data_IF_095893159002
#
_entry.id   IF_095893159002
#
_cell.length_a   1.000
_cell.length_b   1.000
_cell.length_c   1.000
_cell.angle_alpha   90.00
_cell.angle_beta   90.00
_cell.angle_gamma   90.00
#
_symmetry.space_group_name_H-M   'P 1'
#
loop_
_entity.id
_entity.type
_entity.pdbx_description
1 polymer ?
#
# COMPACT_ATOMS: atom_id res chain seq x y z
N UNK A 1 3.97 30.47 2.74
CA UNK A 1 2.36 29.54 3.43
C UNK A 1 1.16 30.08 2.67
N UNK A 2 0.45 29.45 1.68
CA UNK A 2 -0.33 29.95 0.77
C UNK A 2 -1.78 29.63 1.48
N UNK A 3 -2.50 31.28 1.71
CA UNK A 3 -3.44 31.49 2.15
C UNK A 3 -4.88 30.45 2.01
N UNK A 4 -4.83 30.17 0.48
CA UNK A 4 -6.07 29.45 0.15
C UNK A 4 -6.47 28.22 0.58
N UNK A 5 -4.82 27.49 0.44
CA UNK A 5 -4.63 26.02 0.52
C UNK A 5 -5.04 25.81 1.94
N UNK A 6 -4.34 26.83 3.16
CA UNK A 6 -4.38 26.96 4.88
C UNK A 6 -6.00 26.91 5.07
N UNK A 7 -6.82 28.22 3.88
CA UNK A 7 -8.03 27.78 4.87
C UNK A 7 -8.40 26.45 4.62
N UNK A 8 -8.50 25.88 3.41
CA UNK A 8 -9.28 24.51 2.97
C UNK A 8 -8.66 23.63 3.92
N UNK A 9 -7.48 23.63 4.48
CA UNK A 9 -6.97 22.71 5.08
C UNK A 9 -7.39 23.02 6.81
N UNK A 10 -7.63 24.31 6.95
CA UNK A 10 -8.49 24.15 8.42
C UNK A 10 -10.02 23.93 8.28
N UNK A 11 -10.54 24.14 7.17
CA UNK A 11 -11.76 23.69 7.28
C UNK A 11 -11.81 22.03 7.15
N UNK A 12 -10.90 21.49 7.33
CA UNK A 12 -10.90 19.79 7.52
C UNK A 12 -10.55 19.15 6.24
N UNK A 13 -9.91 19.63 5.17
CA UNK A 13 -9.94 19.26 3.66
C UNK A 13 -8.25 19.09 3.31
N UNK A 14 -7.34 17.85 3.34
CA UNK A 14 -6.16 17.59 3.10
C UNK A 14 -6.13 17.49 1.49
N UNK A 15 -4.90 17.99 1.40
CA UNK A 15 -4.46 19.07 0.28
C UNK A 15 -3.17 17.89 -0.19
N UNK A 16 -3.46 17.25 -1.35
CA UNK A 16 -2.81 16.30 -1.91
C UNK A 16 -2.13 16.72 -3.59
N UNK A 17 -0.81 16.39 -3.87
CA UNK A 17 -0.50 16.79 -4.80
C UNK A 17 -0.31 15.00 -6.08
N UNK A 18 -1.06 15.88 -7.31
CA UNK A 18 -1.35 14.58 -8.10
C UNK A 18 -0.32 14.45 -9.22
N UNK A 19 1.22 14.48 -8.31
CA UNK A 19 2.26 14.21 -9.32
C UNK A 19 4.05 14.00 -8.59
N UNK A 20 4.68 13.09 -8.99
CA UNK A 20 5.67 12.62 -8.04
C UNK A 20 6.88 12.71 -9.39
N UNK A 21 7.85 13.44 -9.06
CA UNK A 21 9.07 13.24 -10.06
C UNK A 21 10.14 13.61 -9.22
N UNK A 22 11.39 12.81 -9.77
CA UNK A 22 12.59 12.70 -9.32
C UNK A 22 12.65 14.07 -9.43
N UNK A 23 12.86 14.79 -9.98
CA UNK A 23 13.19 16.99 -10.28
C UNK A 23 12.58 17.57 -9.38
N UNK A 24 11.30 16.89 -8.46
CA UNK A 24 11.01 18.00 -7.06
C UNK A 24 11.27 17.51 -5.73
N UNK A 25 11.90 16.40 -6.01
CA UNK A 25 12.89 15.68 -4.65
C UNK A 25 13.49 16.19 -5.18
N UNK A 26 14.46 16.18 -5.65
CA UNK A 26 15.87 16.50 -6.06
C UNK A 26 16.24 18.22 -5.97
N UNK A 27 15.23 19.00 -6.37
CA UNK A 27 15.47 19.98 -6.31
C UNK A 27 14.59 20.90 -5.21
N UNK A 28 14.07 20.21 -4.02
CA UNK A 28 13.30 20.66 -3.09
C UNK A 28 12.20 21.46 -3.27
N UNK A 29 11.30 21.21 -4.44
CA UNK A 29 10.09 22.21 -4.51
C UNK A 29 8.59 20.74 -3.60
N UNK A 30 9.14 19.59 -3.62
CA UNK A 30 8.15 18.93 -2.43
C UNK A 30 8.11 19.35 -1.56
N UNK A 31 9.53 19.49 -0.76
CA UNK A 31 9.22 19.90 0.32
C UNK A 31 9.34 21.73 0.57
N UNK A 32 9.23 22.15 -0.44
CA UNK A 32 8.46 23.28 0.01
C UNK A 32 7.35 23.22 -0.19
N UNK A 33 6.28 22.51 -1.15
CA UNK A 33 4.97 22.33 -1.09
C UNK A 33 4.38 21.95 0.00
N UNK A 34 5.36 21.24 0.82
CA UNK A 34 4.68 20.29 2.14
C UNK A 34 4.90 22.13 3.04
N UNK A 35 5.90 23.03 3.27
CA UNK A 35 5.78 23.84 3.84
C UNK A 35 5.33 24.87 3.98
N UNK A 36 4.93 25.21 2.64
CA UNK A 36 4.38 26.53 2.14
C UNK A 36 3.38 26.45 1.65
N UNK A 37 2.55 25.41 0.98
CA UNK A 37 1.47 25.29 0.09
C UNK A 37 0.20 24.17 0.87
N UNK A 38 0.67 24.01 2.16
CA UNK A 38 -0.36 22.77 3.01
C UNK A 38 -0.75 21.18 2.08
N UNK A 39 0.35 21.00 1.33
CA UNK A 39 0.41 19.82 0.32
C UNK A 39 0.93 18.63 2.07
N UNK A 40 -0.26 17.48 1.69
CA UNK A 40 -0.05 16.68 2.49
C UNK A 40 0.23 14.76 2.36
N UNK A 41 0.13 15.18 0.84
CA UNK A 41 0.02 13.66 0.38
C UNK A 41 1.03 13.80 -1.14
N UNK A 42 1.07 12.93 -1.52
CA UNK A 42 1.19 12.82 -3.35
C UNK A 42 0.49 11.45 -3.78
N UNK A 43 0.18 11.55 -5.07
CA UNK A 43 -0.10 10.14 -5.74
C UNK A 43 1.29 10.57 -6.89
N UNK A 44 1.50 9.10 -7.30
CA UNK A 44 1.98 9.12 -8.68
C UNK A 44 0.93 8.08 -9.64
N UNK A 45 1.38 7.82 -11.03
CA UNK A 45 0.55 7.68 -11.85
C UNK A 45 1.72 7.19 -12.98
N UNK A 46 1.33 5.59 -13.45
CA UNK A 46 2.54 5.26 -14.74
C UNK A 46 2.99 6.07 -15.80
N UNK A 47 1.50 7.55 -16.40
CA UNK A 47 1.92 8.08 -17.36
C UNK A 47 2.90 9.02 -17.25
N UNK A 48 2.95 9.84 -15.77
CA UNK A 48 3.55 11.15 -15.34
C UNK A 48 5.26 9.89 -15.51
N UNK A 49 5.10 9.04 -14.61
CA UNK A 49 6.77 8.70 -14.24
C UNK A 49 7.45 8.00 -15.74
N UNK A 50 6.56 7.89 -16.67
CA UNK A 50 7.02 7.48 -18.38
C UNK A 50 6.90 8.51 -18.96
N UNK A 51 6.43 9.77 -18.77
CA UNK A 51 6.90 11.30 -19.30
C UNK A 51 8.54 11.41 -18.05
N UNK A 52 8.45 11.72 -17.05
CA UNK A 52 9.79 11.82 -16.04
C UNK A 52 11.03 11.14 -16.94
N UNK A 53 10.67 9.42 -17.14
CA UNK A 53 11.93 8.86 -17.85
C UNK A 53 12.54 9.30 -18.96
N UNK A 54 11.12 9.93 -19.93
CA UNK A 54 11.62 10.15 -21.25
C UNK A 54 12.48 11.82 -21.94
N UNK A 55 12.61 11.97 -20.84
CA UNK A 55 12.93 13.43 -20.45
C UNK A 55 14.09 13.33 -20.51
N UNK A 56 14.57 12.64 -19.47
CA UNK A 56 16.12 12.11 -19.59
C UNK A 56 16.89 13.10 -18.69
N UNK A 57 18.08 12.75 -17.43
CA UNK A 57 19.04 13.03 -17.19
C UNK A 57 19.53 12.47 -15.73
N UNK A 58 18.26 13.06 -15.21
CA UNK A 58 17.63 12.72 -13.28
C UNK A 58 17.57 11.16 -13.24
N UNK A 59 17.48 10.18 -14.23
CA UNK A 59 17.32 8.64 -13.90
C UNK A 59 18.07 8.22 -14.46
N UNK A 60 19.44 9.03 -14.89
CA UNK A 60 20.75 8.05 -15.34
C UNK A 60 21.57 7.58 -14.69
N UNK A 61 21.89 7.61 -13.48
CA UNK A 61 22.59 6.89 -12.77
C UNK A 61 21.82 5.49 -12.58
N UNK A 62 20.72 5.59 -11.72
CA UNK A 62 19.68 4.66 -11.40
C UNK A 62 19.82 3.57 -12.56
N UNK A 63 19.45 4.04 -13.48
CA UNK A 63 19.15 3.52 -14.88
C UNK A 63 20.42 2.48 -15.27
N UNK A 64 21.65 3.27 -15.03
CA UNK A 64 23.06 2.40 -15.35
C UNK A 64 22.99 1.73 -14.03
N UNK A 65 22.78 1.96 -13.26
CA UNK A 65 23.23 0.70 -11.94
C UNK A 65 21.86 -0.73 -11.65
N UNK A 66 20.49 0.16 -12.34
CA UNK A 66 19.80 -1.60 -13.03
C UNK A 66 20.37 -2.18 -14.15
N UNK A 67 20.93 -1.81 -14.99
CA UNK A 67 21.59 -2.19 -16.03
C UNK A 67 22.71 -2.80 -15.63
N UNK A 68 23.14 -2.30 -14.80
CA UNK A 68 24.47 -2.82 -14.48
C UNK A 68 24.22 -4.57 -13.88
N UNK A 69 22.88 -4.00 -13.02
CA UNK A 69 22.29 -5.67 -12.54
C UNK A 69 22.00 -6.35 -12.67
N UNK A 70 21.58 -6.37 -14.43
CA UNK A 70 20.72 -6.97 -15.32
C UNK A 70 19.69 -7.30 -15.08
N UNK A 71 18.75 -5.85 -14.29
CA UNK A 71 17.34 -6.27 -13.76
C UNK A 71 16.52 -6.33 -15.56
N UNK A 72 15.54 -6.78 -15.80
CA UNK A 72 14.36 -6.69 -16.69
C UNK A 72 14.00 -4.92 -16.88
N UNK A 73 13.55 -4.71 -17.58
CA UNK A 73 13.07 -3.16 -18.11
C UNK A 73 11.52 -2.78 -17.12
N UNK A 74 11.20 -3.79 -16.75
CA UNK A 74 10.15 -3.89 -15.78
C UNK A 74 10.66 -3.76 -14.54
N UNK A 75 11.55 -4.66 -13.84
CA UNK A 75 12.11 -4.48 -12.58
C UNK A 75 12.64 -3.33 -12.42
N UNK A 76 13.71 -2.42 -13.43
CA UNK A 76 14.33 -1.15 -13.58
C UNK A 76 13.18 -0.18 -13.22
N UNK A 77 11.94 -0.43 -14.07
CA UNK A 77 10.95 0.74 -13.97
C UNK A 77 10.19 0.23 -12.36
N UNK A 78 10.18 -0.65 -11.67
CA UNK A 78 9.49 -0.48 -10.30
C UNK A 78 10.67 0.02 -9.40
N UNK A 79 11.49 -0.33 -9.52
CA UNK A 79 12.86 0.09 -8.79
C UNK A 79 13.09 1.16 -8.68
N UNK A 80 12.72 2.04 -9.78
CA UNK A 80 13.12 3.87 -9.94
C UNK A 80 11.79 4.04 -9.19
N UNK A 81 10.48 3.69 -9.33
CA UNK A 81 9.32 4.52 -8.96
C UNK A 81 9.29 3.61 -7.42
N UNK A 82 9.61 2.82 -6.61
CA UNK A 82 9.81 2.61 -5.34
C UNK A 82 10.88 3.49 -4.68
N UNK A 83 11.98 3.87 -5.17
CA UNK A 83 12.82 4.54 -4.88
C UNK A 83 11.97 6.60 -4.73
N UNK A 84 11.70 6.68 -5.56
CA UNK A 84 11.19 8.27 -5.54
C UNK A 84 9.94 8.12 -4.64
N UNK A 85 9.68 6.65 -4.51
CA UNK A 85 8.05 6.42 -3.49
C UNK A 85 9.43 6.74 -1.90
N UNK A 86 9.94 6.09 -1.70
CA UNK A 86 10.61 6.07 -0.53
C UNK A 86 10.58 7.11 -0.28
N UNK A 87 11.74 8.07 -1.00
CA UNK A 87 11.86 9.77 -0.73
C UNK A 87 10.82 10.51 -0.15
N UNK A 88 10.08 10.34 -1.46
CA UNK A 88 8.66 10.94 -0.69
C UNK A 88 7.67 10.43 0.71
N UNK A 89 7.93 9.44 0.76
CA UNK A 89 7.68 8.99 2.34
C UNK A 89 8.33 9.20 3.30
N UNK A 90 9.44 9.29 3.17
CA UNK A 90 10.78 10.26 3.89
C UNK A 90 10.53 11.28 4.41
N UNK A 91 10.30 12.35 3.31
CA UNK A 91 10.01 13.99 3.17
C UNK A 91 8.38 13.73 4.20
N UNK A 92 7.28 13.39 3.40
CA UNK A 92 6.28 13.10 4.78
C UNK A 92 6.13 12.32 5.61
N UNK A 93 6.99 11.58 6.43
CA UNK A 93 6.84 11.12 7.80
C UNK A 93 6.75 12.14 9.04
N UNK A 94 7.22 13.45 8.77
CA UNK A 94 6.76 14.19 9.79
C UNK A 94 5.40 14.24 10.47
N UNK A 95 4.77 14.54 9.11
CA UNK A 95 3.14 14.42 8.65
C UNK A 95 2.33 13.53 8.87
N UNK A 96 2.67 12.32 8.60
CA UNK A 96 2.21 11.04 9.03
C UNK A 96 2.29 10.78 10.02
N UNK A 97 2.97 11.15 11.01
CA UNK A 97 3.25 11.30 12.51
C UNK A 97 2.22 12.02 13.26
N UNK A 98 2.37 13.14 13.24
CA UNK A 98 1.79 14.35 13.34
C UNK A 98 -0.33 14.02 13.11
N UNK A 99 -0.23 13.46 12.26
CA UNK A 99 -2.03 13.21 11.83
C UNK A 99 -2.37 11.51 11.98
N UNK A 100 -1.23 11.18 12.73
CA UNK A 100 -2.02 9.56 13.33
C UNK A 100 -1.80 8.52 12.27
N UNK A 101 -1.43 9.19 11.38
CA UNK A 101 -1.34 8.40 9.82
C UNK A 101 -2.41 8.53 9.07
N UNK A 102 -3.39 9.89 8.80
CA UNK A 102 -4.13 9.91 8.55
C UNK A 102 -3.87 10.49 7.06
N UNK A 103 -2.56 11.27 7.32
CA UNK A 103 -2.59 12.32 6.00
C UNK A 103 -0.75 11.70 5.69
N UNK A 104 0.02 12.27 5.18
CA UNK A 104 1.17 12.26 4.62
C UNK A 104 2.04 10.61 4.05
N UNK A 105 0.83 10.62 3.29
CA UNK A 105 0.50 9.33 2.74
C UNK A 105 1.45 9.54 1.16
N UNK A 106 1.79 8.74 0.71
CA UNK A 106 2.34 8.54 -0.97
C UNK A 106 1.92 6.95 -1.72
N UNK A 107 0.96 7.57 -2.54
CA UNK A 107 0.30 6.55 -3.26
C UNK A 107 1.21 5.98 -4.62
N UNK A 108 1.69 4.67 -4.29
CA UNK A 108 2.14 3.84 -6.07
C UNK A 108 1.54 2.88 -6.37
N UNK A 109 1.27 3.32 -7.93
CA UNK A 109 0.29 2.23 -8.07
C UNK A 109 0.27 0.71 -9.36
N UNK A 110 -0.31 0.05 -9.42
CA UNK A 110 0.05 -1.88 -9.33
C UNK A 110 -0.15 -1.32 -11.25
N UNK A 111 0.75 -2.23 -11.99
CA UNK A 111 0.55 -1.97 -13.41
C UNK A 111 -0.96 -2.16 -13.85
N UNK A 112 -1.33 -1.41 -14.90
CA UNK A 112 -2.84 -1.01 -15.39
C UNK A 112 -3.02 -2.07 -16.12
N UNK A 113 -1.96 -3.13 -16.61
CA UNK A 113 -2.67 -4.40 -17.85
C UNK A 113 -3.26 -5.44 -16.42
N UNK A 114 -2.69 -5.39 -15.11
CA UNK A 114 -3.09 -6.22 -14.46
C UNK A 114 -4.51 -6.03 -13.82
N UNK A 115 -5.06 -4.72 -14.06
CA UNK A 115 -6.25 -4.47 -13.54
C UNK A 115 -7.93 -5.50 -13.78
N UNK A 116 -7.63 -6.35 -14.63
CA UNK A 116 -8.72 -7.45 -14.86
C UNK A 116 -7.86 -8.84 -14.10
N UNK A 117 -7.12 -8.92 -13.60
CA UNK A 117 -6.44 -10.01 -12.98
C UNK A 117 -6.30 -10.27 -11.29
N UNK A 118 -7.43 -10.15 -10.47
CA UNK A 118 -7.23 -9.88 -9.33
C UNK A 118 -6.06 -10.71 -8.45
N UNK A 119 -5.33 -12.15 -9.12
CA UNK A 119 -4.22 -12.88 -8.12
C UNK A 119 -2.97 -11.81 -8.47
N UNK A 120 -3.05 -11.36 -9.86
CA UNK A 120 -1.70 -10.46 -10.22
C UNK A 120 -1.83 -9.60 -9.48
N UNK A 121 -2.58 -8.69 -9.81
CA UNK A 121 -2.65 -7.06 -8.91
C UNK A 121 -2.47 -7.57 -7.81
N UNK A 122 -3.16 -8.80 -6.77
CA UNK A 122 -2.82 -8.81 -5.81
C UNK A 122 -1.04 -9.34 -5.35
N UNK A 123 -0.98 -9.73 -5.41
CA UNK A 123 0.63 -10.19 -5.62
C UNK A 123 2.03 -9.33 -6.06
N UNK A 124 1.11 -7.94 -7.40
CA UNK A 124 2.42 -7.49 -6.90
C UNK A 124 1.67 -6.08 -6.29
N UNK A 125 0.49 -6.13 -5.59
CA UNK A 125 0.66 -4.70 -4.62
C UNK A 125 1.12 -5.52 -2.89
N UNK A 126 1.12 -6.59 -3.05
CA UNK A 126 2.44 -7.34 -1.92
C UNK A 126 3.86 -6.85 -2.37
N UNK A 127 4.01 -6.95 -3.14
CA UNK A 127 5.65 -7.02 -4.01
C UNK A 127 6.18 -5.69 -3.81
N UNK A 128 5.30 -4.34 -4.31
CA UNK A 128 5.23 -2.91 -3.88
C UNK A 128 5.32 -2.75 -2.78
N UNK A 129 4.46 -3.38 -1.77
CA UNK A 129 3.98 -2.86 -0.41
C UNK A 129 5.33 -3.34 0.49
N UNK A 130 6.02 -4.35 -0.10
CA UNK A 130 7.43 -5.17 0.57
C UNK A 130 8.59 -4.28 -0.08
N UNK A 131 8.21 -3.93 -1.09
CA UNK A 131 9.67 -3.30 -1.44
C UNK A 131 9.67 -1.68 -1.51
N UNK A 132 8.33 -0.81 -1.28
CA UNK A 132 8.59 0.58 -0.51
C UNK A 132 9.11 0.53 0.75
N UNK A 133 8.29 -0.28 1.84
CA UNK A 133 9.06 -0.78 3.48
C UNK A 133 8.30 0.67 4.13
N UNK A 134 7.45 1.16 4.00
CA UNK A 134 7.16 2.16 4.52
C UNK A 134 5.66 2.43 4.82
N UNK A 135 5.47 2.54 6.37
CA UNK A 135 4.19 2.37 6.87
C UNK A 135 3.34 4.00 5.97
N UNK A 136 3.59 4.59 5.88
CA UNK A 136 2.62 5.97 5.12
C UNK A 136 2.81 5.95 3.47
N UNK A 137 2.97 4.39 2.99
CA UNK A 137 2.64 4.16 1.62
C UNK A 137 1.22 3.85 1.25
N UNK A 138 0.86 4.40 0.43
CA UNK A 138 -0.33 3.54 0.07
C UNK A 138 -0.34 3.08 -1.30
N UNK A 139 -0.68 1.79 -1.63
CA UNK A 139 -0.95 1.11 -2.82
C UNK A 139 -2.35 1.33 -3.59
N UNK A 140 -1.72 2.00 -5.13
CA UNK A 140 -3.11 1.96 -5.58
C UNK A 140 -3.79 1.18 -6.46
N UNK A 141 -5.08 0.81 -6.20
CA UNK A 141 -5.55 -0.31 -7.15
C UNK A 141 -6.54 -0.07 -7.91
N UNK A 142 -7.37 -0.63 -8.76
CA UNK A 142 -8.74 0.48 -9.79
C UNK A 142 -9.53 -0.26 -9.51
N UNK A 143 -10.75 0.58 -9.08
CA UNK A 143 -11.85 -0.31 -8.69
C UNK A 143 -12.74 -0.82 -9.98
N UNK A 144 -11.91 -2.05 -10.20
CA UNK A 144 -12.77 -2.87 -11.50
C UNK A 144 -13.31 -4.26 -10.88
N UNK A 145 -14.19 -4.75 -11.29
CA UNK A 145 -14.72 -5.84 -10.83
C UNK A 145 -13.64 -6.75 -10.38
N UNK A 146 -12.80 -7.06 -10.69
CA UNK A 146 -11.49 -8.09 -10.33
C UNK A 146 -10.48 -7.35 -9.42
N UNK A 147 -10.34 -5.69 -9.30
CA UNK A 147 -9.79 -5.03 -8.44
C UNK A 147 -10.44 -5.23 -6.88
N UNK A 148 -11.39 -5.03 -7.07
CA UNK A 148 -12.66 -5.48 -5.51
C UNK A 148 -12.31 -6.25 -4.76
N UNK A 149 -11.79 -8.00 -5.16
CA UNK A 149 -11.42 -8.71 -4.00
C UNK A 149 -9.99 -8.26 -4.05
N UNK A 150 -9.28 -7.91 -4.28
CA UNK A 150 -7.39 -7.47 -4.65
C UNK A 150 -7.49 -6.87 -3.20
N UNK A 151 -8.75 -5.52 -3.39
CA UNK A 151 -8.60 -4.25 -2.54
C UNK A 151 -8.20 -5.06 -1.13
N UNK A 152 -10.00 -5.85 -0.87
CA UNK A 152 -9.92 -6.59 0.20
C UNK A 152 -9.08 -7.54 0.83
N UNK A 153 -8.48 -8.27 0.06
CA UNK A 153 -7.82 -9.30 0.61
C UNK A 153 -6.10 -8.28 0.97
N UNK A 154 -5.85 -7.47 -0.12
CA UNK A 154 -4.48 -6.56 0.57
C UNK A 154 -4.87 -6.00 2.06
N UNK A 155 -5.91 -5.14 1.72
CA UNK A 155 -6.29 -4.43 3.38
C UNK A 155 -6.28 -5.62 4.49
N UNK A 156 -6.79 -6.44 4.23
CA UNK A 156 -7.11 -7.87 4.95
C UNK A 156 -5.41 -8.25 5.54
N UNK A 157 -4.75 -8.10 5.04
CA UNK A 157 -3.18 -8.26 5.13
C UNK A 157 -2.32 -6.83 5.71
N UNK A 158 -3.15 -6.09 5.70
CA UNK A 158 -2.54 -4.66 6.45
C UNK A 158 -2.12 -3.65 5.65
N UNK A 159 -2.13 -3.92 4.29
CA UNK A 159 -1.61 -3.17 3.23
C UNK A 159 -2.55 -1.55 3.17
N UNK A 160 -2.08 -0.48 3.62
CA UNK A 160 -2.72 0.53 2.87
C UNK A 160 -3.20 0.65 1.10
N UNK A 161 -4.60 0.51 1.04
CA UNK A 161 -4.81 0.76 -0.09
C UNK A 161 -5.77 2.03 -1.02
N UNK A 162 -5.22 3.13 -1.72
CA UNK A 162 -5.54 4.04 -2.15
C UNK A 162 -6.22 3.88 -3.79
N UNK A 163 -8.08 3.53 -3.42
CA UNK A 163 -9.17 2.79 -4.25
C UNK A 163 -9.16 3.84 -5.52
N UNK A 164 -8.85 3.53 -6.86
CA UNK A 164 -8.79 4.35 -8.06
C UNK A 164 -10.16 4.35 -9.10
N UNK A 165 -9.96 5.21 -9.75
CA UNK A 165 -11.00 5.00 -11.10
C UNK A 165 -12.04 4.44 -10.77
N UNK A 166 -13.20 5.38 -9.81
CA UNK A 166 -14.69 5.47 -9.36
C UNK A 166 -15.18 6.04 -9.86
N UNK A 167 -16.18 5.90 -10.89
CA UNK A 167 -16.69 6.55 -11.85
C UNK A 167 -18.49 6.77 -11.51
N UNK A 168 -18.97 5.57 -10.90
CA UNK A 168 -20.28 5.28 -10.34
C UNK A 168 -20.62 5.14 -9.23
N UNK A 169 -21.63 6.00 -8.74
CA UNK A 169 -22.07 5.66 -7.03
C UNK A 169 -22.53 4.34 -6.90
N UNK A 170 -22.39 3.51 -7.77
CA UNK A 170 -22.68 1.75 -7.55
C UNK A 170 -21.21 1.70 -7.77
N UNK A 171 -20.63 1.45 -8.30
CA UNK A 171 -19.02 1.38 -7.86
C UNK A 171 -18.39 1.80 -6.44
N UNK A 172 -18.87 2.72 -6.05
CA UNK A 172 -18.35 3.51 -4.68
C UNK A 172 -19.28 2.83 -3.79
N UNK A 173 -20.11 2.16 -3.91
CA UNK A 173 -20.89 1.86 -3.13
C UNK A 173 -20.16 0.27 -2.62
N UNK A 174 -19.63 -0.23 -3.90
CA UNK A 174 -18.90 -1.85 -4.16
C UNK A 174 -17.65 -1.61 -3.11
N UNK A 175 -17.12 -0.63 -3.84
CA UNK A 175 -15.61 0.21 -2.81
C UNK A 175 -16.03 -0.12 -1.31
N UNK A 176 -17.33 0.32 -0.43
CA UNK A 176 -17.53 0.22 0.67
C UNK A 176 -17.72 -0.40 1.16
N UNK A 177 -18.48 -1.42 0.32
CA UNK A 177 -18.71 -3.10 0.74
C UNK A 177 -17.91 -3.91 1.05
N UNK A 178 -16.42 -3.46 0.27
CA UNK A 178 -15.34 -4.59 -0.10
C UNK A 178 -14.76 -3.67 0.82
N UNK A 179 -14.28 -3.13 1.56
CA UNK A 179 -13.58 -2.31 2.37
C UNK A 179 -14.65 -2.89 4.44
N UNK A 180 -15.69 -2.57 4.25
CA UNK A 180 -16.76 -2.77 5.52
C UNK A 180 -16.26 -4.12 5.48
N UNK A 181 -16.57 -4.81 4.28
CA UNK A 181 -16.99 -6.73 4.89
C UNK A 181 -15.79 -7.34 5.42
N UNK A 182 -14.05 -6.57 5.34
CA UNK A 182 -12.84 -7.06 6.27
C UNK A 182 -13.03 -6.83 7.83
N UNK A 183 -14.09 -5.65 8.10
CA UNK A 183 -14.15 -5.65 9.73
C UNK A 183 -14.91 -6.44 10.00
N UNK A 184 -16.19 -7.29 9.39
CA UNK A 184 -17.17 -8.13 9.60
C UNK A 184 -15.94 -9.58 9.67
N UNK A 185 -14.94 -9.74 8.81
CA UNK A 185 -14.38 -11.01 8.91
C UNK A 185 -13.23 -10.95 10.02
N UNK A 186 -12.43 -9.74 10.33
CA UNK A 186 -12.04 -9.95 11.25
C UNK A 186 -12.33 -10.13 12.83
N UNK A 187 -13.75 -9.64 12.61
CA UNK A 187 -14.43 -10.17 14.14
C UNK A 187 -14.56 -11.41 14.24
N UNK A 188 -15.35 -12.01 13.40
CA UNK A 188 -15.54 -13.17 13.19
C UNK A 188 -14.54 -14.53 13.13
N UNK A 189 -13.19 -14.38 12.39
CA UNK A 189 -11.91 -14.47 12.54
C UNK A 189 -11.35 -14.99 14.26
N UNK A 190 -11.59 -13.60 14.92
CA UNK A 190 -11.01 -13.46 16.32
C UNK A 190 -12.37 -14.29 17.02
N UNK A 191 -13.63 -14.32 16.55
CA UNK A 191 -14.10 -15.14 17.48
C UNK A 191 -14.28 -16.43 17.56
N UNK A 192 -13.42 -17.40 15.83
CA UNK A 192 -13.16 -18.52 15.91
C UNK A 192 -12.08 -19.05 15.93
N UNK A 193 -10.60 -18.00 17.05
CA UNK A 193 -9.49 -17.71 17.26
C UNK A 193 -8.91 -17.00 17.97
N UNK A 194 -8.61 -17.51 19.27
CA UNK A 194 -7.59 -16.48 20.06
C UNK A 194 -6.65 -15.99 19.04
N UNK A 195 -6.73 -14.20 19.04
CA UNK A 195 -5.41 -13.97 18.91
C UNK A 195 -5.14 -12.91 19.50
N UNK A 196 -4.28 -13.11 20.21
CA UNK A 196 -3.61 -12.35 21.22
C UNK A 196 -2.70 -11.09 20.32
N UNK A 197 -3.23 -9.85 20.70
CA UNK A 197 -2.65 -9.09 20.04
C UNK A 197 -1.10 -8.24 20.76
N UNK A 198 -0.29 -8.68 20.51
CA UNK A 198 0.92 -8.39 21.29
C UNK A 198 1.04 -7.13 20.43
N UNK A 199 1.45 -6.02 21.30
CA UNK A 199 2.20 -4.69 21.33
C UNK A 199 3.43 -4.56 20.19
N UNK A 200 4.01 -4.11 19.39
CA UNK A 200 5.03 -4.56 18.46
C UNK A 200 6.61 -3.98 19.66
N UNK A 201 7.10 -5.35 19.76
CA UNK A 201 8.61 -4.83 20.17
C UNK A 201 9.32 -4.96 19.13
N UNK A 202 9.61 -3.66 18.37
CA UNK A 202 10.70 -3.48 17.20
C UNK A 202 11.06 -3.88 15.95
N UNK A 203 9.66 -4.83 15.27
CA UNK A 203 9.49 -5.05 14.16
C UNK A 203 8.45 -4.64 13.22
N UNK A 204 8.05 -4.45 11.91
CA UNK A 204 7.22 -4.10 11.39
C UNK A 204 6.13 -4.53 11.14
N UNK A 205 6.03 -5.67 11.37
CA UNK A 205 5.16 -7.34 11.46
C UNK A 205 3.96 -7.16 12.38
N UNK A 206 2.96 -6.94 12.46
CA UNK A 206 1.76 -7.12 13.72
C UNK A 206 1.97 -9.08 13.82
N UNK A 207 2.59 -9.50 14.23
CA UNK A 207 2.46 -10.98 14.65
C UNK A 207 1.17 -11.52 15.11
N UNK A 208 0.76 -11.65 14.39
CA UNK A 208 -0.97 -12.34 14.89
C UNK A 208 -0.52 -13.64 14.87
N UNK A 209 -0.51 -14.05 16.03
CA UNK A 209 -0.35 -15.59 16.15
C UNK A 209 -1.78 -15.96 16.72
N UNK A 210 -1.98 -16.59 15.56
CA UNK A 210 -3.76 -17.23 15.95
C UNK A 210 -3.79 -18.80 16.87
N UNK A 211 -4.15 -19.20 18.01
CA UNK A 211 -4.75 -20.51 17.70
C UNK A 211 -6.24 -21.23 17.78
N UNK A 212 -6.52 -22.09 17.33
CA UNK A 212 -8.10 -22.75 17.50
C UNK A 212 -8.55 -22.32 18.70
N UNK A 213 -9.37 -21.64 18.91
CA UNK A 213 -10.03 -21.93 20.11
C UNK A 213 -10.80 -23.02 20.65
N UNK A 214 -10.25 -23.93 21.48
CA UNK A 214 -10.94 -25.20 21.86
C UNK A 214 -12.14 -25.37 22.20
N UNK A 215 -13.15 -25.78 21.06
CA UNK A 215 -14.59 -26.07 20.88
C UNK A 215 -14.58 -26.55 22.40
N UNK A 216 -15.94 -25.82 23.39
CA UNK A 216 -17.07 -26.44 23.90
C UNK A 216 -17.47 -27.85 23.54
N UNK A 217 -16.97 -28.87 24.44
CA UNK A 217 -17.01 -30.20 23.94
C UNK A 217 -18.39 -30.81 23.11
N UNK A 218 -18.14 -31.28 21.98
CA UNK A 218 -19.02 -32.63 21.52
C UNK A 218 -18.88 -33.47 21.38
N UNK A 219 -19.41 -34.36 22.06
CA UNK A 219 -18.81 -35.93 22.32
C UNK A 219 -18.25 -37.05 20.92
N UNK A 220 -17.43 -37.41 20.89
CA UNK A 220 -17.20 -38.40 20.06
C UNK A 220 -17.83 -38.55 18.91
N UNK A 221 -17.26 -38.01 17.23
CA UNK A 221 -17.44 -38.51 16.16
C UNK A 221 -16.35 -37.93 14.95
N UNK A 222 -15.74 -39.10 14.62
CA UNK A 222 -14.38 -38.71 13.87
C UNK A 222 -14.75 -37.89 12.74
N UNK A 223 -15.06 -36.80 11.98
CA UNK A 223 -15.63 -36.94 10.51
C UNK A 223 -14.19 -36.17 9.83
N UNK A 224 -13.40 -36.91 9.04
CA UNK A 224 -12.19 -36.37 8.07
C UNK A 224 -13.11 -35.60 6.45
N UNK A 225 -12.40 -34.19 7.06
CA UNK A 225 -12.67 -32.75 6.27
C UNK A 225 -11.31 -32.50 6.02
N UNK A 226 -10.53 -33.09 4.69
CA UNK A 226 -9.56 -32.71 3.73
C UNK A 226 -9.98 -31.22 2.75
N UNK A 227 -8.32 -30.68 3.73
CA UNK A 227 -8.68 -28.93 3.13
C UNK A 227 -8.07 -27.82 3.33
N UNK A 228 -7.16 -27.07 2.65
CA UNK A 228 -6.21 -27.34 1.87
C UNK A 228 -5.02 -27.38 2.37
N UNK A 229 -3.86 -28.04 2.64
CA UNK A 229 -2.62 -27.61 3.08
C UNK A 229 -1.72 -26.56 2.28
N UNK A 230 -1.63 -25.58 2.92
CA UNK A 230 -0.50 -24.29 2.78
C UNK A 230 0.82 -24.27 3.81
N UNK A 231 1.63 -25.35 4.01
CA UNK A 231 2.87 -25.11 4.79
C UNK A 231 3.67 -24.04 4.29
N UNK A 232 3.58 -23.24 5.10
CA UNK A 232 4.79 -21.98 5.10
C UNK A 232 5.40 -22.33 6.51
N UNK A 233 6.69 -23.58 5.71
CA UNK A 233 7.67 -24.10 6.41
C UNK A 233 8.41 -22.71 7.41
N UNK A 234 8.85 -22.19 7.92
CA UNK A 234 9.51 -21.45 8.64
C UNK A 234 10.75 -22.00 9.02
N UNK A 235 11.92 -21.86 8.58
CA UNK A 235 12.99 -22.54 8.84
C UNK A 235 13.98 -21.68 9.55
N UNK A 236 13.96 -22.51 10.81
CA UNK A 236 14.74 -22.76 12.21
C UNK A 236 16.08 -22.34 10.77
N UNK A 237 16.97 -20.77 11.22
CA UNK A 237 18.29 -21.30 11.03
C UNK A 237 18.89 -20.80 11.97
N UNK A 238 19.80 -22.15 12.66
CA UNK A 238 20.79 -22.24 13.86
C UNK A 238 21.91 -21.58 14.28
N UNK A 239 22.23 -20.93 14.84
CA UNK A 239 23.68 -20.60 15.55
C UNK A 239 23.90 -18.79 14.64
#
# INVERSE_FOLDING_TARGET
MNERLLALSKAGVSIWLDDLSRERLTSGNLAHLIADWSVVGVTTNPTIFAAALSKGDEYADMIAEQRAAGASVEDAVHALMVADVQEACDLFSATYEQTNGFDGRVSIEVDPTLAHDTQATLEQARALWAMVDRENALIKIPATDAGLPAITAAIAEGISVNVTLIFSLERYQQVIDAYTSISAWISSAATLWTCEVRPPSRTPAWPLSCTPRPSAATNGRTSSVLGPTSNVRCGRRRR
#
